data_IF_791132672506
#
_entry.id   IF_791132672506
#
_cell.length_a   1.000
_cell.length_b   1.000
_cell.length_c   1.000
_cell.angle_alpha   90.00
_cell.angle_beta   90.00
_cell.angle_gamma   90.00
#
_symmetry.space_group_name_H-M   'P 1'
#
loop_
_entity.id
_entity.type
_entity.pdbx_description
1 polymer ?
#
# COMPACT_ATOMS: atom_id res chain seq x y z
N UNK A 1 -16.31 -27.40 -61.65
CA UNK A 1 -16.91 -26.43 -60.97
C UNK A 1 -16.43 -25.50 -60.74
N UNK A 2 -16.54 -24.12 -60.94
CA UNK A 2 -16.64 -22.64 -60.50
C UNK A 2 -14.84 -22.12 -60.38
N UNK A 3 -14.29 -21.15 -61.09
CA UNK A 3 -14.16 -19.89 -60.85
C UNK A 3 -13.69 -19.71 -59.97
N UNK A 4 -12.56 -18.58 -59.75
CA UNK A 4 -11.77 -17.49 -60.52
C UNK A 4 -10.83 -16.96 -59.19
N UNK A 5 -9.70 -15.95 -60.30
CA UNK A 5 -8.94 -15.36 -60.22
C UNK A 5 -9.35 -14.12 -59.27
N UNK A 6 -8.30 -13.36 -58.74
CA UNK A 6 -8.39 -12.03 -58.35
C UNK A 6 -8.51 -11.46 -56.82
N UNK A 7 -7.86 -10.97 -55.94
CA UNK A 7 -7.80 -10.32 -54.65
C UNK A 7 -7.38 -8.87 -55.00
N UNK A 8 -7.85 -8.46 -56.42
CA UNK A 8 -7.88 -6.54 -56.65
C UNK A 8 -8.67 -6.36 -55.59
N UNK A 9 -7.96 -5.24 -54.81
CA UNK A 9 -7.82 -3.71 -54.72
C UNK A 9 -9.60 -3.31 -53.84
N UNK A 10 -9.39 -2.73 -53.00
CA UNK A 10 -10.44 -1.45 -52.32
C UNK A 10 -9.79 -0.62 -51.04
N UNK A 11 -9.06 0.48 -51.90
CA UNK A 11 -9.18 1.48 -51.50
C UNK A 11 -9.16 2.25 -50.07
N UNK A 12 -7.88 2.92 -49.54
CA UNK A 12 -7.87 4.04 -48.25
C UNK A 12 -9.20 4.78 -47.87
N UNK A 13 -9.02 4.76 -46.98
CA UNK A 13 -10.25 6.09 -46.41
C UNK A 13 -9.04 7.22 -45.45
N UNK A 14 -8.80 7.98 -46.10
CA UNK A 14 -8.60 9.72 -45.84
C UNK A 14 -8.20 9.59 -44.32
N UNK A 15 -7.32 10.16 -43.56
CA UNK A 15 -6.80 10.91 -42.49
C UNK A 15 -7.60 12.00 -42.17
N UNK A 16 -8.71 11.84 -41.38
CA UNK A 16 -9.07 12.96 -41.34
C UNK A 16 -8.62 13.46 -39.90
N UNK A 17 -7.78 14.74 -39.97
CA UNK A 17 -7.06 15.43 -39.08
C UNK A 17 -7.89 15.94 -38.21
N UNK A 18 -8.78 15.76 -36.95
CA UNK A 18 -9.29 16.53 -35.88
C UNK A 18 -8.57 17.22 -35.16
N UNK A 19 -8.53 18.89 -35.40
CA UNK A 19 -7.71 19.72 -34.73
C UNK A 19 -9.10 20.06 -33.74
N UNK A 20 -8.65 19.70 -32.63
CA UNK A 20 -9.43 19.97 -30.90
C UNK A 20 -8.59 21.30 -30.74
N UNK A 21 -8.90 22.25 -31.11
CA UNK A 21 -8.83 23.54 -30.83
C UNK A 21 -9.37 23.27 -28.92
N UNK A 22 -8.77 23.10 -28.36
CA UNK A 22 -9.52 23.15 -27.02
C UNK A 22 -8.82 24.53 -25.47
N UNK A 23 -9.47 25.21 -25.89
CA UNK A 23 -9.23 26.84 -25.19
C UNK A 23 -9.71 26.74 -23.68
N UNK A 24 -8.58 25.94 -22.93
CA UNK A 24 -8.48 26.07 -21.74
C UNK A 24 -8.90 27.42 -21.27
N UNK A 25 -10.19 27.52 -20.39
CA UNK A 25 -10.16 29.17 -19.41
C UNK A 25 -10.20 28.39 -18.14
N UNK A 26 -8.94 28.67 -17.59
CA UNK A 26 -8.24 28.69 -16.34
C UNK A 26 -9.14 29.47 -15.29
N UNK A 27 -10.33 28.79 -14.93
CA UNK A 27 -10.94 28.99 -13.88
C UNK A 27 -10.00 28.71 -12.83
N UNK A 28 -10.01 29.62 -11.58
CA UNK A 28 -9.66 29.59 -10.34
C UNK A 28 -10.75 28.70 -9.37
N UNK A 29 -9.84 27.67 -9.34
CA UNK A 29 -10.19 26.66 -7.88
C UNK A 29 -9.98 27.44 -6.49
N UNK A 30 -11.15 28.15 -5.88
CA UNK A 30 -10.61 28.46 -4.95
C UNK A 30 -10.71 27.22 -3.99
N UNK A 31 -9.64 26.71 -3.21
CA UNK A 31 -10.24 25.83 -2.41
C UNK A 31 -10.39 26.57 -1.26
N UNK A 32 -11.85 26.10 -0.72
CA UNK A 32 -12.01 26.45 0.58
C UNK A 32 -11.35 25.74 1.85
N UNK A 33 -10.46 25.85 2.33
CA UNK A 33 -9.71 25.37 3.53
C UNK A 33 -10.35 25.88 4.54
N UNK A 34 -11.13 25.24 5.03
CA UNK A 34 -11.83 25.36 6.54
C UNK A 34 -10.28 25.83 7.55
N UNK A 35 -10.26 27.20 8.24
CA UNK A 35 -8.89 27.31 9.26
C UNK A 35 -9.57 26.42 10.44
N UNK A 36 -8.34 25.21 10.78
CA UNK A 36 -8.69 24.66 11.66
C UNK A 36 -7.44 25.22 13.05
N UNK A 37 -7.97 26.55 13.36
CA UNK A 37 -7.08 27.03 14.06
C UNK A 37 -7.51 26.60 15.58
N UNK A 38 -6.88 25.80 16.27
CA UNK A 38 -6.67 25.14 17.44
C UNK A 38 -5.61 24.52 18.13
N UNK A 39 -5.05 24.65 19.19
CA UNK A 39 -3.74 23.99 19.58
C UNK A 39 -5.00 22.76 20.01
N UNK A 40 -4.36 21.61 19.38
CA UNK A 40 -4.25 20.19 19.49
C UNK A 40 -3.84 19.82 21.19
N UNK A 41 -4.50 19.34 22.03
CA UNK A 41 -4.43 18.90 22.98
C UNK A 41 -3.30 17.69 22.82
N UNK A 42 -2.10 18.34 23.82
CA UNK A 42 -1.17 17.13 23.76
C UNK A 42 -1.71 16.38 24.73
N UNK A 43 -2.34 15.31 24.04
CA UNK A 43 -2.72 14.42 24.32
C UNK A 43 -1.51 13.16 24.39
N UNK A 44 -1.55 12.56 25.21
CA UNK A 44 -0.19 11.61 26.13
C UNK A 44 -0.57 10.30 25.22
N UNK A 45 0.13 10.75 23.96
CA UNK A 45 0.17 9.57 22.67
C UNK A 45 0.21 8.20 23.16
N UNK A 46 0.63 8.09 23.94
CA UNK A 46 0.90 6.49 24.30
C UNK A 46 -0.72 6.52 24.93
N UNK A 47 -1.15 6.89 25.95
CA UNK A 47 -2.63 6.52 26.46
C UNK A 47 -3.37 6.19 25.74
N UNK A 48 -3.63 6.96 24.76
CA UNK A 48 -4.91 6.82 23.63
C UNK A 48 -4.38 5.79 22.69
N UNK A 49 -3.29 4.70 22.51
CA UNK A 49 -3.15 3.66 21.71
C UNK A 49 -3.87 2.52 22.03
N UNK A 50 -4.94 2.01 20.69
CA UNK A 50 -5.55 0.80 20.49
C UNK A 50 -4.66 -0.20 21.23
N UNK A 51 -4.87 -1.10 21.38
CA UNK A 51 -3.83 -2.41 22.24
C UNK A 51 -3.63 -2.82 20.71
N UNK A 52 -2.67 -3.83 21.13
CA UNK A 52 -2.11 -3.91 19.45
C UNK A 52 -3.11 -5.69 19.92
N UNK A 53 -3.30 -6.21 20.22
CA UNK A 53 -4.55 -7.27 19.97
C UNK A 53 -5.61 -7.00 19.41
N UNK A 54 -6.26 -5.80 19.79
CA UNK A 54 -7.13 -5.50 19.27
C UNK A 54 -7.06 -4.92 18.25
N UNK A 55 -6.10 -3.77 17.71
CA UNK A 55 -5.63 -3.92 16.23
C UNK A 55 -5.55 -4.90 15.25
N UNK A 56 -4.69 -5.98 15.87
CA UNK A 56 -4.64 -7.22 15.29
C UNK A 56 -6.45 -7.98 14.70
N UNK A 57 -6.77 -8.07 15.85
CA UNK A 57 -8.52 -8.20 15.58
C UNK A 57 -9.13 -7.57 14.68
N UNK A 58 -9.10 -6.32 14.55
CA UNK A 58 -9.35 -5.46 13.29
C UNK A 58 -8.54 -5.99 11.66
N UNK A 59 -8.04 -6.14 12.05
CA UNK A 59 -7.14 -6.66 10.54
C UNK A 59 -7.90 -7.83 10.52
N UNK A 60 -7.64 -8.98 11.52
CA UNK A 60 -8.43 -10.12 11.20
C UNK A 60 -9.69 -9.85 10.26
N UNK A 61 -10.64 -9.44 10.31
CA UNK A 61 -12.33 -8.96 10.08
C UNK A 61 -12.06 -8.46 9.03
N UNK A 62 -11.20 -7.69 8.70
CA UNK A 62 -10.91 -6.98 7.21
C UNK A 62 -10.41 -7.16 6.13
N UNK A 63 -9.16 -7.68 6.60
CA UNK A 63 -7.97 -8.49 5.71
C UNK A 63 -7.24 -9.63 6.24
N UNK A 64 -7.40 -11.01 6.49
CA UNK A 64 -6.95 -12.12 6.98
C UNK A 64 -5.80 -12.09 6.82
N UNK A 65 -5.26 -12.34 5.59
CA UNK A 65 -3.56 -12.30 4.85
C UNK A 65 -2.80 -11.21 6.01
N UNK A 66 -3.67 -9.65 5.89
CA UNK A 66 -2.77 -9.40 6.72
C UNK A 66 -2.68 -9.20 8.13
N UNK A 67 -3.56 -9.32 8.69
CA UNK A 67 -3.44 -9.93 10.23
C UNK A 67 -2.11 -11.01 10.45
N UNK A 68 -2.00 -12.31 9.83
CA UNK A 68 -1.37 -13.28 9.79
C UNK A 68 -0.07 -12.54 9.49
N UNK A 69 0.37 -11.92 8.36
CA UNK A 69 1.83 -11.28 7.95
C UNK A 69 1.91 -10.25 8.91
N UNK A 70 1.03 -9.21 9.23
CA UNK A 70 1.61 -8.39 10.48
C UNK A 70 2.10 -9.34 11.89
N UNK A 71 1.14 -10.24 12.43
CA UNK A 71 1.83 -11.05 13.17
C UNK A 71 3.36 -12.06 12.76
N UNK A 72 3.37 -12.22 11.39
CA UNK A 72 4.80 -12.74 11.10
C UNK A 72 6.27 -11.68 11.46
N UNK A 73 5.82 -10.46 11.35
CA UNK A 73 6.54 -9.09 10.92
C UNK A 73 6.64 -8.80 12.41
N UNK A 74 6.08 -8.83 13.58
CA UNK A 74 6.03 -8.45 14.41
C UNK A 74 6.86 -9.80 15.90
N UNK A 75 6.76 -10.92 15.21
CA UNK A 75 7.98 -12.18 15.48
C UNK A 75 8.87 -11.28 15.37
N UNK A 76 8.88 -11.35 13.48
CA UNK A 76 10.56 -11.15 13.05
C UNK A 76 11.04 -9.51 13.71
N UNK A 77 10.38 -9.16 14.28
CA UNK A 77 10.95 -7.47 14.90
C UNK A 77 11.50 -7.83 16.05
N UNK A 78 10.56 -9.06 17.19
CA UNK A 78 10.95 -9.07 18.76
C UNK A 78 11.85 -9.95 18.59
N UNK A 79 12.35 -10.32 17.63
CA UNK A 79 13.84 -11.94 17.40
C UNK A 79 15.10 -11.08 17.21
N UNK A 80 14.59 -9.90 16.34
CA UNK A 80 15.74 -9.09 15.89
C UNK A 80 16.69 -7.91 16.29
N UNK A 81 14.85 -6.62 16.80
CA UNK A 81 14.95 -6.17 17.71
C UNK A 81 15.17 -5.70 19.22
N UNK A 82 14.90 -7.44 19.54
CA UNK A 82 15.07 -7.25 21.47
C UNK A 82 13.83 -6.83 22.11
N UNK A 83 12.88 -6.19 21.22
CA UNK A 83 11.56 -5.66 22.10
C UNK A 83 10.59 -5.76 21.33
N UNK A 84 9.37 -5.19 21.52
CA UNK A 84 7.73 -5.71 21.10
C UNK A 84 8.04 -4.37 20.23
N UNK A 85 7.56 -4.40 19.24
CA UNK A 85 6.85 -3.17 18.23
C UNK A 85 5.11 -2.99 19.09
N UNK A 86 5.19 -1.23 18.73
CA UNK A 86 4.21 -1.04 19.68
C UNK A 86 2.56 -0.95 18.10
N UNK A 87 1.74 -0.75 18.31
CA UNK A 87 0.70 -0.37 17.48
C UNK A 87 0.68 0.55 16.67
N UNK A 88 1.38 1.82 16.88
CA UNK A 88 1.97 3.41 16.16
C UNK A 88 2.98 2.82 15.53
N UNK A 89 4.05 1.75 15.67
CA UNK A 89 5.15 1.64 14.78
C UNK A 89 4.25 0.88 13.88
N UNK A 90 3.62 -0.55 13.51
CA UNK A 90 2.74 -1.57 12.88
C UNK A 90 2.06 -0.26 12.02
N UNK A 91 1.31 0.36 12.65
CA UNK A 91 0.27 0.89 11.72
C UNK A 91 0.81 2.06 10.96
N UNK A 92 2.18 2.91 11.26
CA UNK A 92 3.25 3.48 10.58
C UNK A 92 3.23 2.67 9.43
N UNK A 93 4.05 1.16 9.74
CA UNK A 93 4.93 0.68 8.95
C UNK A 93 3.79 -0.05 7.85
N UNK A 94 2.18 0.10 8.46
CA UNK A 94 1.35 -0.28 6.96
C UNK A 94 1.42 0.64 6.25
N UNK A 95 1.23 1.84 6.75
CA UNK A 95 0.37 3.07 5.99
C UNK A 95 1.30 3.95 5.50
N UNK A 96 2.31 4.20 6.72
CA UNK A 96 3.55 5.54 5.80
C UNK A 96 4.39 5.04 4.71
N UNK A 97 4.47 6.27 3.61
CA UNK A 97 4.88 6.28 2.29
C UNK A 97 4.64 5.03 1.31
N UNK A 98 3.19 4.29 1.28
CA UNK A 98 3.00 3.01 0.93
C UNK A 98 3.07 2.09 1.77
N UNK A 99 3.37 1.84 3.06
CA UNK A 99 3.61 0.97 3.60
C UNK A 99 5.21 0.34 3.81
N UNK A 100 5.52 -0.82 4.81
CA UNK A 100 7.01 -1.12 4.39
C UNK A 100 6.62 -2.61 3.87
N UNK A 101 8.11 -2.68 2.97
CA UNK A 101 7.69 -3.48 2.38
C UNK A 101 8.04 -5.03 2.37
N UNK A 102 8.88 -4.96 3.69
CA UNK A 102 8.80 -6.44 3.89
C UNK A 102 7.68 -6.76 4.75
N UNK A 103 6.96 -5.83 5.11
CA UNK A 103 5.41 -6.30 5.94
C UNK A 103 4.68 -6.48 4.81
N UNK A 104 4.58 -5.84 3.68
CA UNK A 104 3.74 -6.03 2.60
C UNK A 104 4.34 -7.33 2.27
N UNK A 105 5.02 -7.70 1.76
CA UNK A 105 5.67 -8.85 1.39
C UNK A 105 5.55 -10.01 2.22
N UNK A 106 5.68 -10.11 3.10
CA UNK A 106 5.31 -11.00 4.44
C UNK A 106 3.25 -11.16 4.19
N UNK A 107 2.57 -10.02 4.65
CA UNK A 107 1.51 -10.00 4.29
C UNK A 107 0.66 -10.98 2.57
N UNK A 108 1.82 -10.73 1.65
CA UNK A 108 1.63 -11.54 0.58
C UNK A 108 1.78 -12.63 0.31
N UNK A 109 2.99 -13.14 1.10
CA UNK A 109 3.49 -14.32 1.59
C UNK A 109 2.23 -15.21 2.06
N UNK A 110 1.83 -14.58 3.26
CA UNK A 110 0.57 -15.10 4.16
C UNK A 110 -0.70 -15.26 3.29
N UNK A 111 -1.00 -14.30 2.30
CA UNK A 111 -1.84 -14.35 1.13
C UNK A 111 -1.34 -15.72 0.50
N UNK A 112 -0.67 -16.33 0.03
CA UNK A 112 -0.27 -17.03 -1.05
C UNK A 112 0.07 -18.22 -0.19
N UNK A 113 0.07 -18.71 1.02
CA UNK A 113 0.32 -19.61 1.77
C UNK A 113 2.00 -20.01 1.29
N UNK A 114 2.91 -19.15 1.47
CA UNK A 114 4.19 -19.29 0.96
C UNK A 114 5.43 -19.06 2.12
N UNK A 115 5.33 -20.45 3.07
CA UNK A 115 6.38 -20.27 4.09
C UNK A 115 7.82 -20.05 3.70
N UNK A 116 8.06 -20.37 2.39
CA UNK A 116 9.22 -20.22 2.70
C UNK A 116 9.94 -18.40 1.67
N UNK A 117 9.07 -17.67 1.02
CA UNK A 117 8.52 -16.35 1.19
C UNK A 117 8.21 -15.94 2.71
N UNK A 118 7.44 -16.21 3.58
CA UNK A 118 7.61 -15.92 4.78
C UNK A 118 9.08 -15.92 5.54
N UNK A 119 9.61 -17.04 5.64
CA UNK A 119 10.83 -17.10 6.56
C UNK A 119 11.70 -15.69 5.22
N UNK A 120 11.76 -15.89 3.93
CA UNK A 120 13.14 -14.90 3.23
C UNK A 120 12.40 -13.53 3.82
N UNK A 121 11.16 -12.75 3.95
CA UNK A 121 10.93 -12.00 4.11
C UNK A 121 11.27 -11.37 5.53
N UNK A 122 10.67 -12.29 7.04
CA UNK A 122 11.52 -12.08 7.77
C UNK A 122 12.91 -11.88 8.05
N UNK A 123 13.76 -12.45 7.61
CA UNK A 123 15.43 -12.25 7.69
C UNK A 123 15.27 -10.49 7.51
N UNK A 124 14.63 -9.93 6.97
CA UNK A 124 14.55 -8.23 5.62
C UNK A 124 14.11 -7.43 7.29
N UNK A 125 13.79 -7.59 7.79
CA UNK A 125 12.96 -6.98 9.07
C UNK A 125 13.66 -5.56 9.36
N UNK A 126 14.85 -5.06 9.92
CA UNK A 126 15.47 -3.90 10.40
C UNK A 126 14.81 -3.45 11.73
N UNK A 127 15.36 -2.96 12.38
CA UNK A 127 14.97 -2.16 13.21
C UNK A 127 15.28 -0.62 13.34
N UNK A 128 14.54 0.28 14.02
CA UNK A 128 14.66 1.68 13.78
C UNK A 128 15.48 2.03 14.68
N UNK A 129 16.60 3.40 14.12
CA UNK A 129 17.49 3.65 14.91
C UNK A 129 18.90 2.47 14.46
N UNK A 130 19.14 2.25 13.79
CA UNK A 130 20.18 1.41 13.26
C UNK A 130 21.30 0.56 14.08
N UNK A 131 20.54 -0.04 15.29
CA UNK A 131 21.12 -0.84 16.13
C UNK A 131 20.93 -2.21 15.31
N UNK A 132 22.17 -2.73 14.59
CA UNK A 132 22.79 -3.80 14.58
C UNK A 132 22.84 -4.44 15.69
N UNK A 133 22.46 -6.14 16.29
CA UNK A 133 22.26 -6.47 17.06
C UNK A 133 23.95 -6.99 17.55
#
# INVERSE_FOLDING_TARGET
MKHRTALMSRLAPRLVAVVLATTSAAMPVWGQTSPARGALPKSDVHADEIPLDDYLGLLQRIAPAAETGARAYLAAFQRRCGRPMRTSELRRALSQGGGDPVLLGLIRASHLRDAVGEAQWAQQVRCPGGSTP
#
